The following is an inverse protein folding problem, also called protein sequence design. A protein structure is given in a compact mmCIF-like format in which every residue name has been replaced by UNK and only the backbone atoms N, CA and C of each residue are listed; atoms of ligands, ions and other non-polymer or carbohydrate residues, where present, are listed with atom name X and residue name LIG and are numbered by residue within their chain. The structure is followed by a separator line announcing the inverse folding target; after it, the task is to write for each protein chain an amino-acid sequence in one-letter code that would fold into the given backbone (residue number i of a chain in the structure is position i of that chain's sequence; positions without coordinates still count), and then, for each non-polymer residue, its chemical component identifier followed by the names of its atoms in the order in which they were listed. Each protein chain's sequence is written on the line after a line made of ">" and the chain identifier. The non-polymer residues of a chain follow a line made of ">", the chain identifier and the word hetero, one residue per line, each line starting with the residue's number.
data_IF_801846479423
#
_entry.id   IF_801846479423
#
_cell.length_a   1.000
_cell.length_b   1.000
_cell.length_c   1.000
_cell.angle_alpha   90.00
_cell.angle_beta   90.00
_cell.angle_gamma   90.00
#
_symmetry.space_group_name_H-M   'P 1'
#
loop_
_entity.id
_entity.type
_entity.pdbx_description
1 polymer ?
#
# COMPACT_ATOMS: atom_id res chain seq x y z
N UNK A 1 30.20 1.15 47.55
CA UNK A 1 30.30 1.90 46.04
C UNK A 1 30.00 0.44 45.68
N UNK A 2 28.35 0.45 44.84
CA UNK A 2 28.26 -0.62 43.84
C UNK A 2 28.69 -0.49 42.42
N UNK A 3 29.02 -1.35 41.98
CA UNK A 3 29.90 -1.89 40.82
C UNK A 3 28.42 -2.35 39.89
N UNK A 4 28.12 -1.40 39.19
CA UNK A 4 27.02 -1.18 38.18
C UNK A 4 27.86 -2.04 36.67
N UNK A 5 27.69 -3.61 36.48
CA UNK A 5 28.04 -4.17 35.34
C UNK A 5 27.27 -3.22 34.49
N UNK A 6 28.18 -2.94 33.38
CA UNK A 6 28.75 -2.05 31.96
C UNK A 6 27.53 -2.89 31.35
N UNK A 7 27.37 -4.15 31.29
CA UNK A 7 27.50 -5.35 30.00
C UNK A 7 25.47 -5.35 29.76
N UNK A 8 24.62 -5.43 31.05
CA UNK A 8 23.05 -4.95 30.84
C UNK A 8 23.03 -4.06 30.03
N UNK A 9 23.31 -2.80 30.61
CA UNK A 9 23.25 -1.48 29.99
C UNK A 9 23.58 -1.72 28.47
N UNK A 10 24.82 -2.03 27.99
CA UNK A 10 25.03 -2.35 27.03
C UNK A 10 23.66 -3.27 25.57
N UNK A 11 23.39 -4.20 26.49
CA UNK A 11 22.79 -5.05 26.04
C UNK A 11 21.62 -4.01 25.32
N UNK A 12 20.99 -3.85 26.43
CA UNK A 12 19.75 -2.58 27.19
C UNK A 12 19.69 -1.69 25.53
N UNK A 13 20.72 -1.21 25.84
CA UNK A 13 21.08 -0.60 24.05
C UNK A 13 20.99 -0.66 23.01
N UNK A 14 21.72 -1.82 22.85
CA UNK A 14 21.78 -2.82 21.20
C UNK A 14 20.55 -3.25 21.33
N UNK A 15 19.64 -3.97 21.76
CA UNK A 15 18.29 -3.81 21.86
C UNK A 15 16.99 -2.86 21.16
N UNK A 16 17.46 -2.00 21.60
CA UNK A 16 17.10 -0.41 21.58
C UNK A 16 17.30 -0.27 19.92
N UNK A 17 18.44 -0.09 19.90
CA UNK A 17 18.76 1.02 18.34
C UNK A 17 18.49 -0.46 17.65
N UNK A 18 18.37 -1.70 17.52
CA UNK A 18 17.69 -2.62 16.75
C UNK A 18 16.58 -2.44 16.40
N UNK A 19 15.44 -1.73 17.53
CA UNK A 19 14.55 -2.19 17.24
C UNK A 19 13.59 -0.96 16.69
N UNK A 20 14.31 0.18 16.71
CA UNK A 20 14.38 1.57 16.41
C UNK A 20 14.76 1.62 15.19
N UNK A 21 15.67 1.32 14.74
CA UNK A 21 16.08 1.55 13.46
C UNK A 21 15.54 0.59 12.16
N UNK A 22 14.72 -0.36 12.58
CA UNK A 22 13.34 -0.87 11.78
C UNK A 22 12.18 -0.17 11.56
N UNK A 23 12.24 1.25 11.75
CA UNK A 23 11.41 2.21 10.84
C UNK A 23 11.50 1.92 9.51
N UNK A 24 10.65 0.81 8.83
CA UNK A 24 10.85 -0.22 7.77
C UNK A 24 11.32 0.86 6.63
N UNK A 25 12.35 0.84 6.06
CA UNK A 25 12.53 1.69 4.58
C UNK A 25 11.76 2.30 3.87
N UNK A 26 10.23 1.15 3.72
CA UNK A 26 9.34 1.29 3.14
C UNK A 26 8.24 1.31 4.11
N UNK A 27 7.94 2.07 4.54
CA UNK A 27 6.59 2.94 5.55
C UNK A 27 5.87 3.23 4.41
N UNK A 28 6.30 4.00 3.53
CA UNK A 28 5.39 3.93 2.76
C UNK A 28 4.46 3.53 2.07
N UNK A 29 4.68 2.11 1.84
CA UNK A 29 4.19 1.04 1.17
C UNK A 29 3.29 0.26 2.81
N UNK A 30 3.38 0.70 3.93
CA UNK A 30 2.78 0.61 4.90
C UNK A 30 1.52 1.25 4.86
N UNK A 31 2.09 2.28 4.41
CA UNK A 31 1.20 3.67 4.50
C UNK A 31 -0.22 3.61 3.67
N UNK A 32 0.76 3.20 2.10
CA UNK A 32 -0.48 2.84 0.98
C UNK A 32 -1.20 1.91 0.95
N UNK A 33 -0.82 0.77 1.62
CA UNK A 33 -1.44 -0.67 2.24
C UNK A 33 -2.91 -0.48 3.16
N UNK A 34 -2.40 0.55 4.19
CA UNK A 34 -3.72 1.26 5.03
C UNK A 34 -4.67 1.80 4.61
N UNK A 35 -4.77 2.77 3.54
CA UNK A 35 -5.15 3.21 2.80
C UNK A 35 -5.87 2.78 1.80
N UNK A 36 -5.29 1.85 1.24
CA UNK A 36 -6.21 1.39 -0.05
C UNK A 36 -7.05 -0.15 1.22
N UNK A 37 -6.59 -0.32 1.40
CA UNK A 37 -7.71 -1.31 2.38
C UNK A 37 -8.71 -0.63 3.46
N UNK A 38 -8.61 0.65 4.14
CA UNK A 38 -9.11 1.11 4.13
C UNK A 38 -10.50 1.74 3.19
N UNK A 39 -10.46 1.59 2.10
CA UNK A 39 -11.38 2.19 1.34
C UNK A 39 -12.45 0.91 1.39
N UNK A 40 -12.05 -0.48 1.62
CA UNK A 40 -13.27 -1.32 1.00
C UNK A 40 -14.18 -1.34 2.06
N UNK A 41 -14.38 -1.22 3.57
CA UNK A 41 -14.99 -1.12 4.47
C UNK A 41 -16.02 -0.30 4.00
N UNK A 42 -15.42 1.03 3.98
CA UNK A 42 -16.29 2.73 3.96
C UNK A 42 -17.84 2.53 2.21
N UNK A 43 -17.01 1.55 1.57
CA UNK A 43 -17.55 1.26 0.28
C UNK A 43 -18.63 0.55 0.55
N UNK A 44 -17.98 -0.46 0.99
CA UNK A 44 -19.14 -1.49 1.45
C UNK A 44 -20.42 -1.07 2.29
N UNK A 45 -20.04 -0.60 3.24
CA UNK A 45 -21.40 0.22 4.35
C UNK A 45 -22.14 1.02 3.20
N UNK A 46 -21.84 1.61 2.22
CA UNK A 46 -22.55 2.83 1.38
C UNK A 46 -23.39 1.61 0.81
N UNK A 47 -22.82 0.70 -0.14
CA UNK A 47 -23.68 0.17 -0.58
C UNK A 47 -25.08 -0.41 0.08
N UNK A 48 -24.37 -1.27 1.21
CA UNK A 48 -25.62 -1.31 2.05
C UNK A 48 -26.67 -0.53 2.11
N UNK A 49 -25.86 0.60 2.97
CA UNK A 49 -27.20 2.05 3.09
C UNK A 49 -27.90 2.08 2.11
N UNK A 50 -27.05 1.97 0.84
CA UNK A 50 -28.05 2.65 -0.64
C UNK A 50 -29.08 1.08 -1.36
N UNK A 51 -28.63 0.04 -0.79
CA UNK A 51 -29.33 -1.30 -1.13
C UNK A 51 -30.67 -1.52 0.39
N UNK A 52 -30.60 -0.84 1.21
CA UNK A 52 -31.36 -1.07 2.29
C UNK A 52 -32.47 0.16 1.78
N UNK A 53 -32.05 1.41 1.87
CA UNK A 53 -32.75 2.57 0.98
C UNK A 53 -33.79 2.51 -0.31
N UNK A 54 -33.04 1.50 -1.34
CA UNK A 54 -34.14 1.45 -2.47
C UNK A 54 -34.61 -0.01 -2.26
N UNK A 55 -34.46 -0.83 -1.29
CA UNK A 55 -35.22 -2.53 -0.91
C UNK A 55 -34.57 -3.16 -1.89
N UNK A 56 -33.27 -3.49 -2.95
CA UNK A 56 -33.05 -4.15 -3.55
C UNK A 56 -31.65 -4.42 -3.22
N UNK A 57 -31.61 -5.61 -2.72
CA UNK A 57 -30.58 -6.36 -2.29
C UNK A 57 -28.79 -6.58 -3.64
N UNK A 58 -29.77 -6.39 -4.64
CA UNK A 58 -28.47 -6.64 -6.04
C UNK A 58 -27.24 -5.66 -6.01
N UNK A 59 -27.99 -4.26 -5.42
CA UNK A 59 -27.34 -2.98 -5.60
C UNK A 59 -25.55 -3.71 -4.55
N UNK A 60 -26.06 -4.30 -3.42
CA UNK A 60 -24.56 -4.58 -2.50
C UNK A 60 -24.70 -5.63 -3.23
N UNK A 61 -24.95 -6.52 -3.45
CA UNK A 61 -24.44 -8.06 -4.12
C UNK A 61 -23.32 -7.45 -5.65
N UNK A 62 -23.86 -7.06 -6.43
CA UNK A 62 -23.43 -6.62 -7.83
C UNK A 62 -22.35 -5.39 -7.51
N UNK A 63 -22.45 -4.75 -6.72
CA UNK A 63 -21.60 -3.71 -6.14
C UNK A 63 -20.15 -4.48 -5.40
N UNK A 64 -20.46 -5.00 -4.29
CA UNK A 64 -19.40 -5.76 -4.14
C UNK A 64 -18.45 -6.99 -4.39
N UNK A 65 -19.33 -7.69 -5.60
CA UNK A 65 -17.90 -8.38 -7.20
C UNK A 65 -17.69 -7.60 -7.85
N UNK A 66 -18.07 -5.82 -7.87
CA UNK A 66 -17.80 -5.41 -8.93
C UNK A 66 -16.08 -4.18 -7.90
N UNK A 67 -16.26 -4.34 -6.71
CA UNK A 67 -15.60 -3.79 -6.16
C UNK A 67 -14.90 -4.61 -5.95
N UNK A 68 -14.50 -5.89 -5.57
CA UNK A 68 -13.50 -6.98 -5.63
C UNK A 68 -13.21 -6.62 -6.63
N UNK A 69 -13.08 -6.85 -7.84
CA UNK A 69 -12.71 -7.00 -9.25
C UNK A 69 -12.14 -5.51 -9.07
N UNK A 70 -11.86 -4.66 -8.97
CA UNK A 70 -11.18 -3.57 -8.96
C UNK A 70 -9.82 -3.76 -7.84
N UNK A 71 -10.64 -4.35 -6.81
CA UNK A 71 -9.39 -4.52 -5.40
C UNK A 71 -8.64 -5.47 -5.93
N UNK A 72 -8.48 -5.97 -6.54
CA UNK A 72 -7.98 -7.94 -7.03
C UNK A 72 -7.18 -6.94 -7.83
N UNK A 73 -6.93 -5.96 -8.72
CA UNK A 73 -6.34 -5.61 -9.93
C UNK A 73 -5.17 -4.59 -9.60
N UNK A 74 -5.66 -3.55 -7.95
CA UNK A 74 -4.60 -3.10 -7.29
C UNK A 74 -4.05 -3.92 -6.35
N UNK A 75 -4.24 -5.00 -5.92
CA UNK A 75 -3.91 -5.85 -5.27
C UNK A 75 -2.88 -7.11 -5.69
N UNK A 76 -3.12 -7.22 -7.64
CA UNK A 76 -1.96 -7.83 -8.04
C UNK A 76 -1.04 -6.42 -8.65
N UNK A 77 -1.34 -5.44 -8.90
CA UNK A 77 -0.31 -4.37 -9.23
C UNK A 77 0.41 -4.50 -8.06
N UNK A 78 -0.17 -3.70 -6.78
CA UNK A 78 0.76 -3.23 -5.30
C UNK A 78 1.72 -4.46 -5.42
N UNK A 79 1.37 -5.89 -5.54
CA UNK A 79 3.09 -6.59 -5.31
C UNK A 79 3.63 -6.56 -6.50
N UNK A 80 3.26 -6.78 -7.63
CA UNK A 80 4.01 -6.53 -9.05
C UNK A 80 4.99 -5.42 -8.92
N UNK A 81 4.46 -4.39 -8.01
CA UNK A 81 4.88 -2.82 -8.42
C UNK A 81 6.56 -3.04 -7.30
N UNK A 82 6.27 -3.71 -6.00
CA UNK A 82 7.21 -3.49 -5.07
C UNK A 82 8.31 -4.62 -5.63
N UNK A 83 8.01 -5.92 -6.47
CA UNK A 83 8.96 -6.55 -6.63
C UNK A 83 10.18 -6.08 -8.02
N UNK A 84 8.82 -5.40 -9.17
CA UNK A 84 9.58 -4.28 -10.40
C UNK A 84 10.57 -3.58 -9.79
N UNK A 85 10.33 -2.62 -8.41
CA UNK A 85 10.41 -1.65 -8.03
C UNK A 85 12.18 -2.21 -7.95
N UNK A 86 12.14 -3.10 -6.77
CA UNK A 86 13.11 -3.76 -6.01
C UNK A 86 14.00 -4.31 -7.12
N UNK A 87 13.50 -4.83 -8.32
CA UNK A 87 14.32 -5.54 -9.95
C UNK A 87 14.75 -4.39 -10.26
N UNK A 88 14.47 -3.35 -10.37
CA UNK A 88 14.86 -2.01 -11.24
C UNK A 88 16.27 -1.80 -10.68
N UNK A 89 16.25 -1.81 -9.09
CA UNK A 89 17.37 -1.32 -8.54
C UNK A 89 18.39 -2.28 -8.16
N UNK A 90 18.15 -3.56 -7.99
CA UNK A 90 18.99 -5.12 -7.93
C UNK A 90 19.79 -4.71 -9.72
N UNK A 91 18.73 -4.64 -10.97
CA UNK A 91 19.60 -5.17 -12.17
C UNK A 91 20.54 -4.20 -12.73
N UNK A 92 20.01 -3.39 -12.78
CA UNK A 92 20.91 -2.27 -13.54
C UNK A 92 20.53 -0.78 -13.09
N UNK A 93 21.82 -0.25 -12.12
CA UNK A 93 22.30 0.66 -11.63
C UNK A 93 21.86 2.14 -12.83
N UNK A 94 22.33 2.19 -13.63
CA UNK A 94 22.24 3.22 -14.71
C UNK A 94 21.08 3.60 -15.62
N UNK A 95 20.09 2.42 -15.44
CA UNK A 95 18.40 2.77 -15.94
C UNK A 95 17.51 2.72 -14.49
N UNK A 96 17.95 2.20 -13.47
CA UNK A 96 16.96 2.23 -12.19
C UNK A 96 15.74 2.99 -12.37
N UNK A 97 16.35 4.96 -12.53
CA UNK A 97 15.09 5.43 -12.42
C UNK A 97 14.21 5.20 -13.50
N UNK A 98 14.45 5.22 -14.85
CA UNK A 98 13.78 5.05 -15.93
C UNK A 98 12.76 3.80 -15.67
N UNK A 99 13.36 2.46 -15.25
CA UNK A 99 12.87 1.45 -14.62
C UNK A 99 11.38 1.79 -13.95
N UNK A 100 12.15 2.32 -12.79
CA UNK A 100 11.22 2.99 -12.02
C UNK A 100 10.12 3.61 -12.04
N UNK A 101 10.21 4.70 -12.66
CA UNK A 101 9.72 5.84 -13.57
C UNK A 101 8.30 5.33 -14.43
N UNK A 102 8.42 4.35 -14.86
CA UNK A 102 8.01 3.30 -15.84
C UNK A 102 6.77 2.75 -14.68
N UNK A 103 7.27 1.69 -14.10
CA UNK A 103 6.40 1.20 -13.10
C UNK A 103 5.42 2.01 -11.92
N UNK A 104 6.27 3.17 -11.71
CA UNK A 104 5.20 4.40 -10.57
C UNK A 104 4.06 4.46 -11.54
N UNK A 105 4.44 5.16 -13.01
CA UNK A 105 3.45 5.42 -13.95
C UNK A 105 2.32 4.44 -14.07
N UNK A 106 2.51 3.10 -14.16
CA UNK A 106 1.48 2.03 -14.09
C UNK A 106 0.67 1.73 -12.61
N UNK A 107 1.29 1.75 -11.52
CA UNK A 107 0.59 1.65 -11.04
C UNK A 107 0.07 2.71 -10.26
N UNK A 108 0.31 3.71 -10.67
CA UNK A 108 -0.34 5.25 -10.18
C UNK A 108 -1.47 5.17 -11.01
N UNK A 109 -1.64 4.46 -12.45
CA UNK A 109 -2.76 4.68 -13.33
C UNK A 109 -3.90 3.52 -12.81
N UNK A 110 -3.35 2.12 -12.06
CA UNK A 110 -4.23 1.31 -11.81
C UNK A 110 -4.98 1.86 -10.36
N UNK A 111 -4.04 2.56 -9.14
CA UNK A 111 -4.95 3.29 -8.43
C UNK A 111 -5.78 4.57 -9.22
N UNK A 112 -5.55 5.20 -9.87
CA UNK A 112 -6.85 6.04 -10.69
C UNK A 112 -7.35 5.16 -10.99
N UNK A 113 -7.85 4.25 -11.79
CA UNK A 113 -9.20 3.16 -11.85
C UNK A 113 -9.72 2.86 -10.83
N UNK A 114 -8.93 3.16 -9.51
CA UNK A 114 -9.81 2.23 -8.51
C UNK A 114 -10.22 3.47 -7.81
N UNK A 115 -10.01 4.27 -7.51
CA UNK A 115 -10.24 5.73 -7.18
C UNK A 115 -11.95 6.09 -8.27
N UNK A 116 -11.37 6.18 -9.73
CA UNK A 116 -12.54 6.53 -10.37
C UNK A 116 -13.83 5.47 -9.80
N UNK A 117 -13.34 4.27 -10.25
CA UNK A 117 -15.00 3.59 -9.90
C UNK A 117 -15.28 3.76 -8.39
N UNK A 118 -14.64 4.29 -7.58
CA UNK A 118 -15.21 4.39 -6.40
C UNK A 118 -15.86 5.35 -5.92
N UNK A 119 -15.31 6.49 -6.85
CA UNK A 119 -16.04 8.07 -6.90
C UNK A 119 -17.07 7.93 -8.03
N UNK A 120 -17.31 7.17 -8.52
CA UNK A 120 -18.44 6.86 -9.72
C UNK A 120 -19.74 5.97 -8.76
N UNK A 121 -19.39 5.22 -7.39
CA UNK A 121 -20.52 4.50 -6.89
C UNK A 121 -20.69 5.10 -5.88
N UNK A 122 -19.89 6.21 -5.19
CA UNK A 122 -19.94 7.07 -4.14
C UNK A 122 -20.65 8.47 -3.99
N UNK A 123 -20.44 9.40 -5.13
CA UNK A 123 -20.74 10.25 -5.49
C UNK A 123 -22.13 10.32 -5.76
N UNK A 124 -23.16 11.82 -5.48
CA UNK A 124 -24.63 12.17 -5.76
C UNK A 124 -24.93 11.79 -7.24
N UNK A 125 -24.12 12.26 -8.44
CA UNK A 125 -24.63 12.08 -9.39
C UNK A 125 -23.63 11.09 -10.37
N UNK A 126 -23.54 10.09 -9.51
CA UNK A 126 -23.02 8.53 -10.00
C UNK A 126 -24.50 7.61 -9.90
N UNK A 127 -23.59 6.45 -10.27
CA UNK A 127 -24.76 5.53 -10.76
C UNK A 127 -25.67 5.21 -9.99
N UNK A 128 -25.25 5.70 -8.70
CA UNK A 128 -26.46 4.80 -7.31
C UNK A 128 -27.23 6.45 -7.07
N UNK A 129 -27.09 6.90 -7.20
CA UNK A 129 -27.94 8.32 -7.12
C UNK A 129 -28.32 8.98 -6.42
N UNK A 130 -27.65 8.97 -5.16
CA UNK A 130 -27.89 8.96 -3.76
C UNK A 130 -26.29 10.13 -3.17
N UNK A 131 -26.66 10.94 -2.82
CA UNK A 131 -25.34 11.59 -2.21
C UNK A 131 -25.00 11.05 -1.01
N UNK A 132 -23.58 10.69 -0.60
CA UNK A 132 -23.05 10.79 0.83
C UNK A 132 -21.94 11.42 0.67
N UNK A 133 -22.20 13.27 0.81
CA UNK A 133 -21.02 14.34 0.75
C UNK A 133 -19.94 13.75 2.36
N UNK A 134 -20.27 12.81 3.08
CA UNK A 134 -19.76 12.05 4.41
C UNK A 134 -18.54 11.23 3.87
N UNK A 135 -18.75 10.82 2.63
CA UNK A 135 -17.79 9.50 2.44
C UNK A 135 -16.61 10.46 2.01
N UNK A 136 -15.52 10.61 2.95
CA UNK A 136 -14.25 11.17 2.79
C UNK A 136 -13.20 9.82 3.12
N UNK A 137 -12.23 9.46 1.84
CA UNK A 137 -11.51 8.87 1.62
C UNK A 137 -10.11 9.52 1.76
N UNK A 138 -9.34 8.82 2.91
CA UNK A 138 -7.85 9.25 2.74
C UNK A 138 -7.07 8.30 1.47
N UNK A 139 -7.62 8.45 0.30
CA UNK A 139 -7.16 7.64 -0.53
C UNK A 139 -6.61 8.58 -2.01
N UNK A 140 -5.11 8.78 -2.35
CA UNK A 140 -5.02 9.85 -3.14
C UNK A 140 -3.59 9.08 -4.10
N UNK A 141 -4.30 8.50 -5.32
CA UNK A 141 -2.93 7.64 -5.94
C UNK A 141 -1.86 8.48 -6.48
N UNK A 142 -1.86 10.14 -6.67
CA UNK A 142 -0.88 10.65 -7.14
C UNK A 142 -0.05 10.57 -5.84
N UNK A 143 -0.37 10.99 -4.58
CA UNK A 143 0.46 10.90 -3.35
C UNK A 143 0.99 9.65 -3.05
N UNK A 144 -0.08 8.37 -3.05
CA UNK A 144 0.69 7.47 -2.83
C UNK A 144 1.61 6.59 -3.93
N UNK A 145 1.34 6.66 -4.88
CA UNK A 145 2.42 6.46 -5.70
C UNK A 145 3.68 6.93 -5.66
N UNK A 146 3.83 8.13 -5.56
CA UNK A 146 4.85 9.45 -4.98
C UNK A 146 5.67 9.36 -3.93
N UNK A 147 5.25 8.85 -2.69
CA UNK A 147 5.56 8.50 -1.49
C UNK A 147 6.24 7.25 -1.58
N UNK A 148 5.28 6.04 -2.07
CA UNK A 148 6.03 4.79 -2.32
C UNK A 148 8.03 4.76 -3.73
N UNK A 149 7.80 5.83 -4.21
CA UNK A 149 8.54 5.75 -5.49
C UNK A 149 9.73 6.81 -4.62
N UNK A 150 9.59 7.84 -3.83
CA UNK A 150 10.48 8.10 -3.35
C UNK A 150 11.29 7.19 -2.31
N UNK A 151 10.77 6.33 -1.19
CA UNK A 151 11.38 5.62 -0.28
C UNK A 151 12.47 4.30 -1.22
N UNK A 152 11.49 4.40 -2.38
CA UNK A 152 12.68 3.47 -3.19
C UNK A 152 13.58 4.30 -4.23
N UNK A 153 13.72 5.52 -4.42
CA UNK A 153 14.50 6.55 -4.48
C UNK A 153 15.93 6.51 -3.49
N UNK A 154 15.05 6.54 -2.02
CA UNK A 154 16.34 6.39 -1.24
C UNK A 154 16.54 4.93 -1.32
N UNK A 155 16.17 3.75 -1.44
CA UNK A 155 16.61 2.72 -1.40
C UNK A 155 18.10 2.43 -2.56
N UNK A 156 17.85 3.08 -3.85
CA UNK A 156 18.82 2.85 -4.29
C UNK A 156 20.24 3.62 -3.87
N UNK A 157 20.09 4.90 -2.94
CA UNK A 157 21.34 5.63 -2.51
C UNK A 157 21.95 4.50 -1.26
N UNK A 158 21.13 3.93 -0.83
CA UNK A 158 21.33 2.96 0.54
C UNK A 158 21.83 1.38 -0.31
N UNK A 159 21.93 0.81 -1.14
CA UNK A 159 22.18 -0.29 -1.78
C UNK A 159 23.48 0.02 -2.31
N UNK A 160 23.74 1.38 -2.95
CA UNK A 160 25.05 1.54 -3.67
C UNK A 160 25.90 1.27 -2.48
N UNK A 161 26.62 1.00 -1.28
CA UNK A 161 27.09 0.81 -0.37
C UNK A 161 27.04 -0.81 0.27
N UNK A 162 26.04 -0.81 -0.42
CA UNK A 162 25.65 -2.53 -0.03
C UNK A 162 26.89 -3.87 -1.14
N UNK A 163 27.63 -4.69 -0.68
CA UNK A 163 27.90 -5.67 -1.15
C UNK A 163 27.68 -6.97 -1.13
N UNK A 164 27.69 -7.88 -2.31
CA UNK A 164 27.28 -9.01 -2.38
C UNK A 164 25.48 -9.56 -2.06
N UNK A 165 25.20 -10.40 -1.20
CA UNK A 165 23.65 -10.81 -1.06
C UNK A 165 22.97 -10.06 -0.37
N UNK A 166 23.47 -9.10 0.57
CA UNK A 166 22.95 -8.17 1.31
C UNK A 166 22.15 -6.84 0.37
N UNK A 167 22.38 -6.81 -0.87
CA UNK A 167 21.58 -5.99 -1.92
C UNK A 167 20.23 -6.83 -1.82
N UNK A 168 19.91 -7.89 -2.17
CA UNK A 168 19.05 -8.67 -2.37
C UNK A 168 18.35 -8.60 -0.89
N UNK A 169 19.49 -8.76 0.52
CA UNK A 169 18.52 -9.35 1.47
C UNK A 169 17.75 -7.88 1.94
N UNK A 170 18.14 -6.85 1.24
CA UNK A 170 17.30 -5.36 1.75
C UNK A 170 15.72 -5.41 1.40
N UNK A 171 15.97 -6.24 0.27
CA UNK A 171 14.21 -5.71 -0.10
C UNK A 171 13.55 -6.80 0.15
N UNK A 172 14.27 -8.30 0.44
CA UNK A 172 13.33 -9.41 1.10
C UNK A 172 12.42 -9.36 2.17
N UNK A 173 12.29 -7.89 3.01
CA UNK A 173 11.37 -7.75 3.73
C UNK A 173 9.82 -7.06 2.85
N UNK A 174 10.29 -6.68 1.62
CA UNK A 174 8.96 -6.28 1.04
C UNK A 174 7.69 -7.65 0.66
N UNK A 175 8.85 -9.35 0.88
CA UNK A 175 8.10 -10.17 0.95
C UNK A 175 7.16 -10.59 1.78
N UNK A 176 7.24 -10.13 2.99
CA UNK A 176 6.31 -9.63 4.22
C UNK A 176 4.69 -10.11 3.96
N UNK A 177 4.52 -10.59 4.54
CA UNK A 177 2.69 -10.49 4.53
C UNK A 177 2.37 -9.05 5.37
N UNK A 178 3.13 -8.11 6.08
CA UNK A 178 3.02 -7.02 6.30
C UNK A 178 2.72 -6.30 5.28
N UNK A 179 3.33 -6.36 4.24
CA UNK A 179 3.60 -5.51 2.93
C UNK A 179 2.51 -5.99 1.74
N UNK A 180 1.81 -7.26 1.83
CA UNK A 180 0.52 -7.66 1.15
C UNK A 180 -0.79 -7.08 1.77
N UNK A 181 -1.08 -6.31 0.52
CA UNK A 181 -2.87 -6.22 0.73
C UNK A 181 -4.00 -7.50 1.44
N UNK A 182 -4.44 -7.20 2.30
CA UNK A 182 -5.05 -8.18 2.87
C UNK A 182 -6.63 -8.83 1.76
N UNK A 183 -6.81 -9.66 1.74
CA UNK A 183 -7.62 -10.19 0.83
C UNK A 183 -9.48 -9.72 1.19
N UNK A 184 -9.82 -9.70 -0.18
CA UNK A 184 -10.99 -8.87 -0.26
C UNK A 184 -11.78 -8.83 0.98
N UNK A 185 -12.41 -10.85 0.86
CA UNK A 185 -13.29 -10.99 1.73
C UNK A 185 -13.19 -10.60 3.37
N UNK A 186 -11.43 -10.68 3.75
CA UNK A 186 -11.30 -10.41 4.89
C UNK A 186 -11.58 -8.86 5.51
N UNK A 187 -11.72 -8.08 4.16
CA UNK A 187 -12.09 -6.51 4.42
C UNK A 187 -13.77 -6.17 4.18
N UNK A 188 -14.42 -6.96 3.39
CA UNK A 188 -15.42 -6.92 3.28
C UNK A 188 -16.44 -7.31 3.78
N UNK A 189 -16.34 -7.37 5.10
CA UNK A 189 -17.06 -8.16 6.61
C UNK A 189 -18.24 -7.33 6.69
#
# INVERSE_FOLDING_TARGET
>A
MKRYNLLPVLLLFIFNVTSAQMSSVFGSVTEAKSKIEATVPVVVEHLKKVSEKQGDATVLNNGKAALKNEYDKVSQEFELYKGNMASCILGKSKKATKCMNYHTQYFRNTLGIYENYITYITKKNGYLGVADDSIKLDFKPTEIATKIDKDFAGAVGAVKKMKGNNKSAYFDQLKSDDFKLQNFSSLAN
#
